data_IF_847394310911
#
_entry.id   IF_847394310911
#
_cell.length_a   1.000
_cell.length_b   1.000
_cell.length_c   1.000
_cell.angle_alpha   90.00
_cell.angle_beta   90.00
_cell.angle_gamma   90.00
#
_symmetry.space_group_name_H-M   'P 1'
#
loop_
_entity.id
_entity.type
_entity.pdbx_description
1 polymer ?
#
# COMPACT_ATOMS: atom_id res chain seq x y z
N UNK A 1 -21.61 16.19 24.19
CA UNK A 1 -22.41 14.27 24.61
C UNK A 1 -22.18 13.53 23.69
N UNK A 2 -22.22 12.27 24.73
CA UNK A 2 -20.87 10.87 24.49
C UNK A 2 -19.46 11.32 24.92
N UNK A 3 -19.56 11.53 26.30
CA UNK A 3 -17.92 10.69 26.60
C UNK A 3 -18.82 9.27 27.27
N UNK A 4 -17.58 7.86 26.61
CA UNK A 4 -17.90 6.76 27.06
C UNK A 4 -16.56 6.20 27.63
N UNK A 5 -16.90 5.18 28.61
CA UNK A 5 -15.65 4.44 29.12
C UNK A 5 -15.00 3.93 28.24
N UNK A 6 -14.16 3.87 27.66
CA UNK A 6 -13.20 2.45 26.88
C UNK A 6 -12.61 1.71 28.15
N UNK A 7 -13.34 0.36 28.26
CA UNK A 7 -13.07 -0.53 29.16
C UNK A 7 -12.36 -1.51 28.86
N UNK A 8 -11.09 -1.27 28.24
CA UNK A 8 -9.93 -2.43 27.89
C UNK A 8 -8.85 -2.32 29.28
N UNK A 9 -9.19 -2.72 30.06
CA UNK A 9 -8.95 -3.33 31.38
C UNK A 9 -8.84 -4.82 31.15
N UNK A 10 -8.08 -5.68 30.72
CA UNK A 10 -7.57 -7.08 31.18
C UNK A 10 -6.02 -7.32 31.39
N UNK A 11 -5.74 -8.35 32.32
CA UNK A 11 -4.65 -8.79 32.78
C UNK A 11 -3.44 -8.30 32.04
N UNK A 12 -2.29 -7.87 31.77
CA UNK A 12 -1.46 -7.59 31.23
C UNK A 12 -1.32 -9.08 30.79
N UNK A 13 -0.47 -9.39 29.46
CA UNK A 13 -0.48 -10.69 28.93
C UNK A 13 1.12 -11.02 29.44
N UNK A 14 1.12 -12.36 29.72
CA UNK A 14 2.37 -12.39 30.27
C UNK A 14 3.61 -12.78 29.24
N UNK A 15 5.02 -12.52 29.69
CA UNK A 15 5.96 -12.16 28.75
C UNK A 15 6.44 -13.49 28.12
N UNK A 16 6.38 -12.97 26.73
CA UNK A 16 6.87 -14.04 25.71
C UNK A 16 7.79 -15.31 26.17
N UNK A 17 8.66 -14.69 26.97
CA UNK A 17 9.61 -15.33 27.38
C UNK A 17 9.49 -16.44 28.30
N UNK A 18 8.46 -16.52 29.22
CA UNK A 18 8.25 -16.89 30.47
C UNK A 18 6.86 -17.88 29.66
N UNK A 19 6.27 -17.45 28.76
CA UNK A 19 5.18 -18.55 28.35
C UNK A 19 4.83 -18.71 26.68
N UNK A 20 5.90 -19.00 25.75
CA UNK A 20 5.69 -18.94 24.69
C UNK A 20 5.30 -20.25 23.94
N UNK A 21 4.11 -21.30 24.49
CA UNK A 21 2.97 -21.58 24.06
C UNK A 21 1.52 -20.71 24.30
N UNK A 22 1.36 -19.50 24.90
CA UNK A 22 0.46 -18.85 24.99
C UNK A 22 0.32 -17.66 23.94
N UNK A 23 1.53 -17.89 23.08
CA UNK A 23 1.49 -17.20 21.91
C UNK A 23 1.93 -17.96 20.17
N UNK A 24 1.71 -18.84 20.47
CA UNK A 24 2.15 -20.44 19.58
C UNK A 24 1.23 -20.14 18.38
N UNK A 25 1.51 -19.49 17.36
CA UNK A 25 0.70 -19.47 16.52
C UNK A 25 0.13 -21.06 15.86
N UNK A 26 -0.81 -21.02 15.52
CA UNK A 26 -1.42 -22.43 14.97
C UNK A 26 -1.21 -22.45 13.58
N UNK A 27 -0.76 -23.19 13.26
CA UNK A 27 -0.02 -23.89 11.61
C UNK A 27 -0.59 -23.72 10.34
N UNK A 28 -2.11 -22.78 10.70
CA UNK A 28 -2.92 -23.17 9.56
C UNK A 28 -2.67 -21.74 9.06
N UNK A 29 -1.95 -20.54 10.00
CA UNK A 29 -1.83 -18.91 9.10
C UNK A 29 -1.02 -18.80 8.70
N UNK A 30 -0.37 -20.14 8.43
CA UNK A 30 1.01 -19.58 7.84
C UNK A 30 1.81 -19.34 6.34
N UNK A 31 0.33 -19.39 5.39
CA UNK A 31 0.31 -19.50 3.50
C UNK A 31 -0.02 -17.81 3.55
N UNK A 32 0.56 -16.86 3.46
CA UNK A 32 -0.14 -15.50 2.44
C UNK A 32 0.99 -14.56 2.59
N UNK A 33 2.21 -14.30 2.94
CA UNK A 33 3.29 -13.01 3.05
C UNK A 33 4.89 -13.40 3.76
N UNK A 34 5.12 -13.86 2.28
CA UNK A 34 6.80 -13.95 1.99
C UNK A 34 7.01 -14.19 0.59
N UNK A 35 7.89 -13.40 0.06
CA UNK A 35 7.93 -12.92 -1.36
C UNK A 35 9.98 -12.92 -1.43
N UNK A 36 10.52 -13.80 -1.58
CA UNK A 36 11.86 -13.63 -2.25
C UNK A 36 12.39 -12.86 -1.48
N UNK A 37 13.86 -13.27 -0.84
CA UNK A 37 15.26 -12.36 -0.74
C UNK A 37 16.53 -13.77 -0.49
N UNK A 38 16.84 -14.09 -1.80
CA UNK A 38 18.09 -14.58 -2.13
C UNK A 38 19.09 -15.75 -1.12
N UNK A 39 19.61 -16.63 -1.88
CA UNK A 39 20.37 -17.61 -1.26
C UNK A 39 21.82 -17.13 -0.35
N UNK A 40 21.76 -17.92 0.52
CA UNK A 40 23.52 -18.79 0.39
C UNK A 40 23.55 -20.31 1.13
N UNK A 41 24.14 -21.14 0.66
CA UNK A 41 24.45 -22.38 0.84
C UNK A 41 25.49 -22.22 2.49
N UNK A 42 25.07 -23.11 3.32
CA UNK A 42 26.28 -23.60 3.62
C UNK A 42 26.00 -25.17 4.31
N UNK A 43 26.74 -25.94 4.09
CA UNK A 43 26.64 -27.47 4.29
C UNK A 43 26.60 -28.13 5.41
N UNK A 44 25.69 -28.57 5.83
CA UNK A 44 26.12 -29.77 7.03
C UNK A 44 25.13 -30.84 7.02
N UNK A 45 25.79 -32.08 6.31
CA UNK A 45 25.63 -33.45 6.50
C UNK A 45 25.19 -33.74 7.96
N UNK A 46 24.33 -34.40 8.51
CA UNK A 46 24.24 -35.69 8.34
C UNK A 46 22.88 -36.40 8.56
N UNK A 47 22.44 -37.59 8.04
CA UNK A 47 21.49 -38.60 7.99
C UNK A 47 21.04 -38.85 8.85
N UNK A 48 19.63 -39.43 9.35
CA UNK A 48 18.94 -40.56 9.61
C UNK A 48 17.45 -40.87 9.61
N UNK A 49 17.21 -42.18 9.14
CA UNK A 49 16.14 -42.79 8.50
C UNK A 49 14.82 -42.59 8.40
N UNK A 50 13.55 -42.47 8.07
CA UNK A 50 12.32 -43.72 7.72
C UNK A 50 11.58 -42.51 7.62
N UNK A 51 11.01 -42.75 5.71
CA UNK A 51 10.19 -42.08 4.65
C UNK A 51 9.32 -42.97 4.08
N UNK A 52 8.46 -43.35 5.07
CA UNK A 52 7.04 -43.92 4.04
C UNK A 52 6.33 -42.77 3.46
N UNK A 53 6.16 -43.28 1.93
CA UNK A 53 5.58 -42.45 0.72
C UNK A 53 4.31 -41.44 1.34
N UNK A 54 4.77 -39.84 1.23
CA UNK A 54 3.83 -39.35 1.86
C UNK A 54 2.24 -39.78 1.31
N UNK A 55 1.45 -39.86 1.30
CA UNK A 55 -0.15 -39.86 0.70
C UNK A 55 -0.54 -38.89 0.48
N UNK A 56 -0.63 -38.73 -1.20
CA UNK A 56 -0.89 -37.20 -1.58
C UNK A 56 -1.79 -36.65 -1.34
N UNK A 57 -2.27 -35.46 -1.41
CA UNK A 57 -3.48 -35.14 -0.96
C UNK A 57 -4.90 -35.08 -1.29
N UNK A 58 -6.26 -35.56 -0.72
CA UNK A 58 -6.74 -35.88 -1.12
C UNK A 58 -7.96 -34.99 -1.68
N UNK A 59 -8.32 -35.20 -2.78
CA UNK A 59 -8.93 -34.33 -4.10
C UNK A 59 -10.23 -34.97 -4.02
N UNK A 60 -10.83 -33.98 -3.99
CA UNK A 60 -12.36 -34.31 -4.41
C UNK A 60 -12.46 -34.25 -6.05
N UNK A 61 -13.96 -34.99 -6.19
CA UNK A 61 -13.94 -35.53 -7.90
C UNK A 61 -13.61 -34.38 -8.75
N UNK A 62 -14.30 -33.59 -8.73
CA UNK A 62 -14.76 -31.88 -9.25
C UNK A 62 -12.89 -30.95 -9.09
N UNK A 63 -12.61 -31.45 -8.49
CA UNK A 63 -10.64 -30.76 -8.64
C UNK A 63 -9.56 -31.41 -9.09
N UNK A 64 -10.08 -32.20 -9.53
CA UNK A 64 -8.94 -33.01 -10.18
C UNK A 64 -8.40 -32.62 -11.59
N UNK A 65 -9.68 -32.03 -12.38
CA UNK A 65 -9.01 -31.11 -13.40
C UNK A 65 -8.60 -29.90 -13.30
N UNK A 66 -8.50 -29.11 -12.39
CA UNK A 66 -7.47 -28.45 -12.04
C UNK A 66 -5.92 -28.64 -11.37
N UNK A 67 -6.24 -29.58 -10.74
CA UNK A 67 -4.70 -29.79 -10.70
C UNK A 67 -4.19 -30.38 -11.58
N UNK A 68 -4.84 -31.37 -12.40
CA UNK A 68 -3.97 -31.90 -14.01
C UNK A 68 -4.20 -30.74 -14.84
N UNK A 69 -4.65 -29.46 -15.03
CA UNK A 69 -4.00 -28.38 -15.30
C UNK A 69 -2.88 -27.58 -14.55
N UNK A 70 -2.76 -27.62 -13.10
CA UNK A 70 -1.56 -27.12 -12.84
C UNK A 70 -0.36 -27.91 -12.86
N UNK A 71 -0.81 -29.01 -13.00
CA UNK A 71 0.56 -29.74 -12.79
C UNK A 71 1.17 -29.67 -14.51
N UNK A 72 -0.02 -29.66 -15.76
CA UNK A 72 0.49 -29.33 -16.79
C UNK A 72 1.40 -27.61 -17.01
N UNK A 73 1.85 -26.68 -16.02
CA UNK A 73 2.37 -26.16 -15.74
C UNK A 73 3.89 -25.84 -16.73
N UNK A 74 4.33 -24.42 -17.00
CA UNK A 74 4.88 -24.04 -18.20
C UNK A 74 6.47 -24.93 -18.19
N UNK A 75 7.10 -25.45 -16.81
CA UNK A 75 7.91 -26.70 -16.45
C UNK A 75 7.86 -28.04 -17.24
N UNK A 76 6.56 -28.55 -17.47
CA UNK A 76 6.61 -29.66 -18.51
C UNK A 76 7.01 -29.36 -20.25
N UNK A 77 6.89 -28.38 -20.35
CA UNK A 77 7.18 -28.21 -21.47
C UNK A 77 8.94 -27.93 -21.68
N UNK A 78 9.09 -27.69 -20.73
CA UNK A 78 10.80 -27.40 -20.40
C UNK A 78 11.26 -29.09 -20.50
N UNK A 79 10.81 -29.68 -19.56
CA UNK A 79 11.34 -31.52 -19.88
C UNK A 79 11.04 -32.10 -20.43
N UNK A 80 10.18 -31.79 -21.38
CA UNK A 80 9.98 -32.45 -22.79
C UNK A 80 11.15 -31.85 -23.93
N UNK A 81 11.78 -30.91 -23.70
CA UNK A 81 12.25 -30.07 -24.82
C UNK A 81 13.90 -30.89 -25.12
N UNK A 82 14.53 -32.29 -24.31
CA UNK A 82 15.30 -33.14 -24.42
C UNK A 82 15.48 -33.53 -25.99
N UNK A 83 14.54 -33.55 -26.59
CA UNK A 83 14.80 -34.48 -28.22
C UNK A 83 14.28 -33.70 -29.54
N UNK A 84 13.70 -32.54 -29.35
CA UNK A 84 13.57 -31.84 -30.48
C UNK A 84 14.47 -30.78 -31.30
N UNK A 85 14.84 -31.44 -32.56
CA UNK A 85 15.94 -30.94 -33.58
C UNK A 85 14.86 -29.91 -33.89
N UNK A 86 15.67 -28.88 -34.02
CA UNK A 86 14.87 -27.09 -34.36
C UNK A 86 15.60 -27.18 -36.14
N UNK A 87 14.34 -27.34 -36.50
CA UNK A 87 13.80 -26.96 -37.60
C UNK A 87 13.54 -25.91 -37.61
N UNK A 88 13.63 -24.53 -38.79
CA UNK A 88 12.92 -23.22 -39.02
C UNK A 88 11.66 -23.70 -39.76
N UNK A 89 10.80 -22.47 -38.57
CA UNK A 89 9.10 -22.88 -38.75
C UNK A 89 8.19 -22.67 -37.79
N UNK A 90 7.83 -21.27 -37.86
CA UNK A 90 6.12 -20.85 -37.50
C UNK A 90 6.55 -20.30 -35.82
N UNK A 91 6.79 -19.28 -35.78
CA UNK A 91 6.41 -18.13 -34.32
C UNK A 91 4.66 -18.05 -34.39
N UNK A 92 4.31 -18.61 -33.03
CA UNK A 92 2.79 -18.45 -33.28
C UNK A 92 1.95 -17.23 -33.64
N UNK A 93 1.09 -17.43 -34.56
CA UNK A 93 0.38 -16.23 -35.34
C UNK A 93 -0.26 -14.98 -34.06
N UNK A 94 -0.13 -13.66 -34.37
CA UNK A 94 -0.70 -13.15 -33.46
C UNK A 94 -1.97 -13.39 -34.30
N UNK A 95 -2.76 -13.71 -32.46
CA UNK A 95 -4.07 -13.57 -33.38
C UNK A 95 -4.57 -12.03 -33.57
N UNK A 96 -5.21 -11.97 -34.67
CA UNK A 96 -5.90 -10.51 -35.58
C UNK A 96 -6.31 -9.76 -34.33
N UNK A 97 -6.37 -8.67 -33.69
CA UNK A 97 -6.67 -7.94 -32.83
C UNK A 97 -8.38 -7.96 -33.39
N UNK A 98 -9.18 -8.02 -32.63
CA UNK A 98 -10.52 -8.71 -32.31
C UNK A 98 -11.20 -7.69 -31.93
N UNK A 99 -12.53 -7.20 -33.69
CA UNK A 99 -13.40 -6.20 -33.81
C UNK A 99 -14.30 -6.39 -32.73
N UNK A 100 -13.88 -5.66 -31.72
CA UNK A 100 -15.25 -5.63 -30.23
C UNK A 100 -16.30 -4.81 -30.46
N UNK A 101 -16.47 -3.75 -31.60
CA UNK A 101 -17.33 -3.25 -32.34
C UNK A 101 -18.40 -4.21 -32.96
N UNK A 102 -18.05 -5.23 -33.60
CA UNK A 102 -18.77 -6.05 -34.33
C UNK A 102 -19.34 -7.08 -33.06
N UNK A 103 -18.81 -7.25 -31.98
CA UNK A 103 -18.61 -7.93 -31.13
C UNK A 103 -19.74 -7.51 -29.93
N UNK A 104 -19.28 -6.18 -29.79
CA UNK A 104 -20.66 -5.57 -29.23
C UNK A 104 -21.89 -5.43 -29.62
N UNK A 105 -21.92 -5.14 -30.62
CA UNK A 105 -23.36 -5.06 -31.66
C UNK A 105 -23.92 -6.08 -31.80
N UNK A 106 -23.16 -7.37 -32.12
CA UNK A 106 -23.94 -8.86 -31.86
C UNK A 106 -24.17 -9.24 -30.35
N UNK A 107 -23.92 -8.67 -29.36
CA UNK A 107 -24.14 -8.66 -27.82
C UNK A 107 -25.46 -7.66 -27.82
N UNK A 108 -25.88 -6.84 -28.15
CA UNK A 108 -26.72 -6.18 -28.71
C UNK A 108 -27.71 -6.61 -28.90
N UNK A 109 -27.58 -7.54 -30.31
CA UNK A 109 -28.62 -7.67 -30.75
C UNK A 109 -29.50 -9.18 -30.69
N UNK A 110 -28.27 -9.68 -29.69
CA UNK A 110 -28.62 -10.93 -28.34
C UNK A 110 -29.49 -10.37 -27.11
N UNK A 111 -29.14 -9.71 -26.90
CA UNK A 111 -29.66 -8.90 -25.90
C UNK A 111 -30.78 -8.52 -26.12
N UNK A 112 -31.22 -7.90 -26.71
CA UNK A 112 -32.75 -7.41 -27.63
C UNK A 112 -33.54 -8.45 -28.07
N UNK A 113 -32.91 -9.54 -28.54
CA UNK A 113 -33.42 -11.12 -28.88
C UNK A 113 -33.89 -11.50 -27.88
N UNK A 114 -33.27 -11.99 -26.89
CA UNK A 114 -33.60 -12.31 -25.27
C UNK A 114 -34.98 -11.35 -24.95
N UNK A 115 -34.62 -10.34 -24.77
CA UNK A 115 -35.82 -9.41 -24.52
C UNK A 115 -37.40 -9.91 -24.54
N UNK A 116 -37.05 -9.52 -26.28
CA UNK A 116 -38.31 -10.10 -26.92
C UNK A 116 -38.97 -11.35 -26.16
N UNK A 117 -37.46 -12.53 -26.39
CA UNK A 117 -38.56 -13.71 -26.70
C UNK A 117 -39.08 -13.53 -25.10
N UNK A 118 -38.49 -12.68 -23.68
CA UNK A 118 -38.95 -12.98 -22.76
C UNK A 118 -40.03 -12.47 -22.73
N UNK A 119 -40.57 -11.38 -23.24
CA UNK A 119 -41.91 -10.58 -23.23
C UNK A 119 -43.01 -11.42 -24.10
N UNK A 120 -42.58 -11.92 -24.86
CA UNK A 120 -42.80 -13.24 -25.77
C UNK A 120 -43.75 -14.12 -24.65
N UNK A 121 -43.04 -14.62 -23.66
CA UNK A 121 -42.92 -15.64 -22.99
C UNK A 121 -43.55 -15.40 -22.05
N UNK A 122 -43.83 -14.29 -21.53
CA UNK A 122 -44.33 -13.50 -20.55
C UNK A 122 -45.88 -13.08 -21.04
N UNK A 123 -45.91 -12.96 -22.29
CA UNK A 123 -47.28 -12.78 -22.71
C UNK A 123 -48.12 -14.13 -22.81
N UNK A 124 -47.73 -14.98 -23.36
CA UNK A 124 -48.16 -16.52 -22.94
C UNK A 124 -48.49 -16.91 -21.50
N UNK A 125 -47.53 -16.37 -20.17
CA UNK A 125 -47.61 -17.05 -18.59
C UNK A 125 -48.63 -15.64 -18.08
N UNK A 126 -49.93 -15.89 -17.73
CA UNK A 126 -51.01 -15.11 -17.14
C UNK A 126 -50.21 -13.86 -16.22
N UNK A 127 -51.25 -12.83 -16.53
CA UNK A 127 -50.58 -11.88 -16.30
C UNK A 127 -50.40 -11.70 -15.00
N UNK A 128 -49.07 -11.99 -14.06
CA UNK A 128 -48.97 -11.64 -12.78
C UNK A 128 -48.40 -9.95 -13.05
N UNK A 129 -48.89 -9.36 -11.93
CA UNK A 129 -48.16 -8.18 -11.46
C UNK A 129 -46.56 -7.85 -11.18
N UNK A 130 -45.65 -7.29 -12.29
CA UNK A 130 -44.36 -7.00 -12.48
C UNK A 130 -43.69 -6.87 -11.04
N UNK A 131 -44.36 -6.31 -10.05
CA UNK A 131 -44.07 -6.24 -8.71
C UNK A 131 -44.64 -6.73 -7.68
N UNK A 132 -44.27 -7.98 -7.05
CA UNK A 132 -45.01 -8.84 -6.06
C UNK A 132 -43.58 -7.92 -4.31
N UNK A 133 -44.53 -6.70 -3.97
CA UNK A 133 -44.50 -6.17 -2.81
C UNK A 133 -44.64 -7.07 -1.62
N UNK A 134 -43.37 -7.53 -1.49
CA UNK A 134 -43.59 -8.42 -0.10
C UNK A 134 -44.73 -8.42 0.99
N UNK A 135 -45.73 -9.06 0.67
CA UNK A 135 -46.74 -9.25 1.76
C UNK A 135 -46.20 -10.25 3.18
N UNK A 136 -46.51 -10.11 3.58
CA UNK A 136 -46.02 -10.93 5.01
C UNK A 136 -47.16 -11.55 5.04
N UNK A 137 -47.25 -13.09 5.31
CA UNK A 137 -48.19 -13.95 5.72
C UNK A 137 -49.23 -13.89 6.68
N UNK A 138 -49.09 -12.80 7.44
CA UNK A 138 -49.89 -12.26 8.74
C UNK A 138 -50.77 -11.15 8.21
N UNK A 139 -50.80 -10.94 6.63
CA UNK A 139 -52.01 -9.82 6.29
C UNK A 139 -52.43 -10.40 4.41
N UNK A 140 -52.24 -11.86 4.27
CA UNK A 140 -52.40 -12.18 3.50
C UNK A 140 -54.31 -12.70 3.30
N UNK A 141 -55.32 -12.42 4.56
CA UNK A 141 -56.70 -12.86 4.79
C UNK A 141 -57.00 -11.61 5.01
N UNK A 142 -56.47 -10.46 5.36
CA UNK A 142 -56.85 -9.38 5.68
C UNK A 142 -57.62 -8.51 4.22
N UNK A 143 -58.56 -8.57 3.96
CA UNK A 143 -59.14 -7.78 2.51
C UNK A 143 -59.03 -6.32 2.94
N UNK A 144 -58.67 -5.74 1.98
CA UNK A 144 -58.03 -3.98 2.15
C UNK A 144 -59.99 -3.76 2.35
N UNK A 145 -60.03 -2.57 3.16
CA UNK A 145 -61.09 -1.76 3.10
C UNK A 145 -61.54 -0.98 2.69
N UNK A 146 -60.40 -0.40 1.24
CA UNK A 146 -60.69 0.24 0.09
C UNK A 146 -61.36 -0.70 -0.39
N UNK A 147 -61.07 -2.25 -0.77
CA UNK A 147 -61.86 -3.06 -1.74
C UNK A 147 -63.58 -3.10 -1.01
N UNK A 148 -63.99 -3.21 0.43
CA UNK A 148 -65.30 -3.01 0.68
C UNK A 148 -65.35 -1.64 0.33
N UNK A 149 -64.89 -0.51 0.40
CA UNK A 149 -65.73 0.71 0.28
C UNK A 149 -65.81 0.83 -1.70
N UNK A 150 -64.97 0.06 -2.27
CA UNK A 150 -65.80 0.51 -4.37
C UNK A 150 -66.48 -0.74 -3.92
N UNK A 151 -66.64 -1.38 -3.39
CA UNK A 151 -67.75 -2.34 -3.57
C UNK A 151 -69.60 -2.43 -3.26
N UNK A 152 -69.47 -1.42 -2.57
CA UNK A 152 -70.80 -0.77 -2.00
C UNK A 152 -71.68 -0.15 -3.39
N UNK A 153 -72.46 -0.18 -3.44
CA UNK A 153 -73.18 0.35 -4.79
C UNK A 153 -73.62 1.71 -4.37
N UNK A 154 -72.80 3.09 -5.15
CA UNK A 154 -73.20 4.26 -4.83
C UNK A 154 -74.81 4.84 -4.25
N UNK A 155 -75.04 5.26 -3.43
CA UNK A 155 -76.02 6.19 -3.29
C UNK A 155 -76.49 7.58 -4.19
N UNK A 156 -77.08 6.94 -4.98
CA UNK A 156 -77.67 8.08 -5.54
C UNK A 156 -77.65 9.30 -5.09
N UNK A 157 -76.59 10.51 -4.57
CA UNK A 157 -77.04 11.74 -4.97
C UNK A 157 -75.44 12.38 -4.75
N UNK A 158 -75.52 13.20 -6.20
CA UNK A 158 -74.95 14.49 -6.13
C UNK A 158 -74.01 14.83 -5.68
N UNK A 159 -72.72 14.56 -5.54
CA UNK A 159 -71.29 15.25 -4.74
C UNK A 159 -70.86 15.97 -5.80
N UNK A 160 -70.76 16.77 -5.64
CA UNK A 160 -69.87 18.18 -6.70
C UNK A 160 -68.08 17.34 -6.79
N UNK A 161 -67.64 17.20 -7.59
CA UNK A 161 -66.36 16.74 -7.96
C UNK A 161 -65.65 18.37 -7.27
N UNK A 162 -64.97 17.73 -6.10
CA UNK A 162 -63.88 18.64 -6.10
C UNK A 162 -62.62 18.96 -6.93
N UNK A 163 -62.71 20.14 -7.72
CA UNK A 163 -62.16 20.60 -8.45
C UNK A 163 -60.46 20.31 -8.16
N UNK A 164 -59.40 19.31 -7.99
CA UNK A 164 -58.12 19.61 -7.62
C UNK A 164 -57.44 20.35 -8.76
N UNK A 165 -56.84 21.25 -8.13
CA UNK A 165 -55.84 21.93 -9.36
C UNK A 165 -54.84 21.26 -10.00
N UNK A 166 -54.93 21.06 -11.08
CA UNK A 166 -53.78 19.95 -12.28
C UNK A 166 -52.97 21.29 -12.42
N UNK A 167 -51.57 21.01 -12.68
CA UNK A 167 -50.85 21.78 -13.23
C UNK A 167 -51.08 22.26 -13.62
N UNK A 168 -50.88 23.48 -14.35
CA UNK A 168 -50.93 24.37 -15.60
C UNK A 168 -52.73 24.82 -16.12
N UNK A 169 -53.70 24.35 -14.63
CA UNK A 169 -54.73 24.45 -15.10
C UNK A 169 -55.29 26.19 -15.44
N UNK A 170 -54.22 26.95 -14.24
CA UNK A 170 -54.90 28.40 -14.14
C UNK A 170 -53.90 29.22 -15.01
N UNK A 171 -53.06 28.42 -16.10
CA UNK A 171 -52.39 29.11 -17.48
C UNK A 171 -53.76 29.47 -18.56
N UNK A 172 -54.69 30.70 -18.22
CA UNK A 172 -55.50 30.69 -19.51
C UNK A 172 -54.73 30.88 -20.58
N UNK A 173 -55.59 30.72 -22.04
CA UNK A 173 -54.74 31.08 -23.15
C UNK A 173 -53.81 32.51 -23.10
N UNK A 174 -52.74 32.22 -23.07
CA UNK A 174 -51.68 33.19 -23.05
C UNK A 174 -52.30 34.38 -24.08
N UNK A 175 -51.98 35.45 -23.78
CA UNK A 175 -52.58 36.84 -24.65
C UNK A 175 -51.90 36.49 -25.56
N UNK A 176 -52.56 36.60 -26.98
CA UNK A 176 -51.75 36.95 -28.13
C UNK A 176 -51.32 37.94 -27.81
N UNK A 177 -49.69 37.98 -28.39
CA UNK A 177 -48.63 39.40 -28.46
C UNK A 177 -49.44 40.52 -28.99
N UNK A 178 -49.09 41.65 -28.37
CA UNK A 178 -49.68 42.73 -29.08
C UNK A 178 -49.62 42.88 -30.93
N UNK A 179 -51.39 42.72 -31.14
CA UNK A 179 -51.47 42.94 -32.63
C UNK A 179 -50.86 44.53 -32.51
N UNK A 180 -49.70 44.56 -33.24
CA UNK A 180 -49.20 45.74 -34.20
C UNK A 180 -50.13 46.27 -34.88
N UNK A 181 -51.01 47.55 -34.49
CA UNK A 181 -51.80 48.24 -35.86
C UNK A 181 -51.24 48.64 -37.01
N UNK A 182 -51.08 47.83 -37.76
CA UNK A 182 -50.61 48.00 -39.32
C UNK A 182 -51.46 49.72 -39.41
N UNK A 183 -51.12 50.96 -39.28
CA UNK A 183 -51.62 52.15 -39.85
C UNK A 183 -50.75 51.82 -40.87
N UNK A 184 -51.96 51.74 -42.39
CA UNK A 184 -50.90 52.07 -43.91
C UNK A 184 -50.41 53.52 -44.59
N UNK A 185 -49.10 53.09 -44.11
CA UNK A 185 -48.54 54.24 -44.78
C UNK A 185 -48.62 55.00 -46.05
N UNK A 186 -49.12 56.24 -45.93
CA UNK A 186 -48.80 56.86 -46.98
C UNK A 186 -48.19 56.85 -47.76
N UNK A 187 -48.19 56.82 -49.25
CA UNK A 187 -47.28 56.85 -50.57
C UNK A 187 -45.77 57.66 -50.36
N UNK A 188 -44.56 57.32 -49.60
CA UNK A 188 -43.52 57.76 -49.83
C UNK A 188 -42.16 57.06 -50.37
N UNK A 189 -42.43 57.68 -51.27
CA UNK A 189 -40.86 57.44 -52.24
C UNK A 189 -39.91 55.74 -51.85
N UNK A 190 -39.90 54.97 -52.90
CA UNK A 190 -38.73 54.04 -52.61
C UNK A 190 -37.91 54.10 -52.41
N UNK A 191 -37.73 53.74 -51.11
CA UNK A 191 -36.11 53.40 -50.45
C UNK A 191 -35.93 51.78 -50.57
N UNK A 192 -34.98 51.56 -51.18
CA UNK A 192 -34.65 49.99 -51.70
C UNK A 192 -34.88 49.40 -50.32
N UNK A 193 -35.90 48.37 -49.96
CA UNK A 193 -36.02 47.59 -49.35
C UNK A 193 -34.88 46.54 -49.53
N UNK A 194 -34.15 45.76 -49.17
CA UNK A 194 -33.01 44.98 -48.91
C UNK A 194 -34.01 44.00 -48.56
N UNK A 195 -34.21 43.04 -50.06
CA UNK A 195 -35.14 41.29 -49.40
C UNK A 195 -34.40 40.72 -48.86
N UNK A 196 -34.62 40.88 -47.20
CA UNK A 196 -33.91 39.82 -46.50
C UNK A 196 -34.04 38.71 -46.64
N UNK A 197 -33.61 37.55 -47.03
CA UNK A 197 -34.08 36.14 -47.26
C UNK A 197 -33.42 35.58 -46.01
N UNK A 198 -34.59 35.72 -44.96
CA UNK A 198 -35.31 34.69 -43.85
C UNK A 198 -34.61 33.12 -43.87
N UNK A 199 -33.96 32.75 -44.87
CA UNK A 199 -33.64 31.49 -45.23
C UNK A 199 -32.60 31.80 -44.89
N UNK A 200 -31.77 31.93 -45.47
CA UNK A 200 -30.03 32.57 -45.98
C UNK A 200 -30.30 33.02 -44.24
N UNK A 201 -30.53 34.02 -43.45
CA UNK A 201 -30.54 34.69 -42.52
C UNK A 201 -30.87 33.43 -41.50
N UNK A 202 -31.41 32.78 -40.91
CA UNK A 202 -31.75 31.69 -40.53
C UNK A 202 -31.08 30.33 -40.67
N UNK A 203 -30.85 29.93 -42.03
CA UNK A 203 -29.78 28.74 -41.92
C UNK A 203 -27.98 29.54 -41.15
N UNK A 204 -27.46 30.42 -41.03
CA UNK A 204 -26.79 31.47 -40.79
C UNK A 204 -26.67 31.74 -39.10
N UNK A 205 -27.62 32.36 -38.95
CA UNK A 205 -28.17 32.17 -37.22
C UNK A 205 -28.31 30.89 -36.23
N UNK A 206 -28.78 29.78 -37.35
CA UNK A 206 -28.38 28.31 -36.82
C UNK A 206 -27.01 27.92 -36.94
N UNK A 207 -25.95 28.72 -37.81
CA UNK A 207 -24.61 27.88 -37.67
C UNK A 207 -24.13 28.46 -36.48
N UNK A 208 -24.57 29.84 -36.62
CA UNK A 208 -24.07 30.25 -35.01
C UNK A 208 -24.19 30.49 -33.88
N UNK A 209 -25.52 29.81 -33.79
CA UNK A 209 -25.58 29.19 -32.27
C UNK A 209 -25.03 28.40 -31.97
N UNK A 210 -24.88 28.64 -30.51
CA UNK A 210 -23.79 28.17 -29.09
C UNK A 210 -24.58 26.75 -29.39
N UNK A 211 -24.00 26.09 -29.42
CA UNK A 211 -24.25 24.36 -28.96
C UNK A 211 -24.39 24.59 -27.17
N UNK A 212 -25.87 24.64 -27.04
CA UNK A 212 -26.12 24.71 -25.22
C UNK A 212 -25.27 22.83 -24.86
N UNK A 213 -24.68 22.77 -24.18
CA UNK A 213 -24.45 21.53 -23.46
C UNK A 213 -25.11 20.95 -22.67
N UNK A 214 -25.87 19.84 -22.34
CA UNK A 214 -26.76 19.95 -21.05
C UNK A 214 -26.00 19.39 -19.95
N UNK A 215 -26.56 20.09 -19.33
CA UNK A 215 -26.35 20.27 -17.94
C UNK A 215 -25.90 19.32 -16.77
N UNK A 216 -25.85 17.69 -17.93
CA UNK A 216 -25.30 16.40 -17.14
C UNK A 216 -23.78 16.74 -17.58
N UNK A 217 -23.95 17.15 -18.59
CA UNK A 217 -22.53 16.70 -19.69
C UNK A 217 -21.52 18.32 -18.83
N UNK A 218 -22.01 19.36 -18.64
CA UNK A 218 -21.17 20.01 -17.72
C UNK A 218 -21.11 19.99 -16.71
N UNK A 219 -21.38 19.10 -15.88
CA UNK A 219 -21.87 18.60 -14.07
C UNK A 219 -20.34 17.57 -14.74
N UNK A 220 -20.66 16.64 -15.86
CA UNK A 220 -19.16 15.74 -16.03
C UNK A 220 -17.99 16.17 -16.13
N UNK A 221 -18.05 17.46 -17.01
CA UNK A 221 -16.82 18.05 -16.96
C UNK A 221 -16.19 18.73 -15.72
N UNK A 222 -16.80 19.25 -15.20
CA UNK A 222 -16.67 19.73 -13.42
C UNK A 222 -15.98 18.73 -13.01
N UNK A 223 -16.31 17.29 -12.91
CA UNK A 223 -16.06 15.93 -12.02
C UNK A 223 -14.57 15.87 -12.48
N UNK A 224 -14.84 15.82 -13.63
CA UNK A 224 -13.47 15.29 -14.33
C UNK A 224 -12.59 16.72 -13.95
N UNK A 225 -12.50 17.86 -14.38
CA UNK A 225 -11.53 18.65 -13.96
C UNK A 225 -11.28 18.83 -12.45
N UNK A 226 -12.21 18.36 -11.36
CA UNK A 226 -12.11 18.28 -10.34
C UNK A 226 -10.99 17.30 -9.80
N UNK A 227 -11.35 16.08 -10.38
CA UNK A 227 -10.51 15.08 -10.23
C UNK A 227 -8.95 14.99 -11.00
N UNK A 228 -8.98 15.77 -12.28
CA UNK A 228 -7.42 16.11 -12.53
C UNK A 228 -6.60 17.10 -11.72
N UNK A 229 -7.46 17.97 -11.24
CA UNK A 229 -6.68 19.04 -10.42
C UNK A 229 -6.48 18.10 -8.80
N UNK A 230 -6.95 17.32 -8.23
CA UNK A 230 -6.97 16.76 -7.41
C UNK A 230 -5.57 15.64 -7.53
N UNK A 231 -5.91 15.38 -8.64
CA UNK A 231 -4.44 14.44 -9.01
C UNK A 231 -3.32 15.39 -9.20
N UNK A 232 -3.29 16.29 -9.99
CA UNK A 232 -2.01 17.26 -9.86
C UNK A 232 -1.53 17.50 -8.32
N UNK A 233 -2.55 18.03 -7.42
CA UNK A 233 -1.94 18.51 -6.08
C UNK A 233 -0.98 17.08 -5.58
N UNK A 234 -1.65 15.75 -5.60
CA UNK A 234 -1.29 15.07 -5.39
C UNK A 234 0.35 14.85 -5.85
N UNK A 235 0.57 14.91 -7.29
CA UNK A 235 1.56 14.71 -7.76
C UNK A 235 2.52 15.84 -7.42
N UNK A 236 2.24 16.96 -6.85
CA UNK A 236 2.88 18.01 -6.29
C UNK A 236 3.37 17.86 -5.12
N UNK A 237 2.70 17.39 -3.89
CA UNK A 237 2.77 17.25 -3.03
C UNK A 237 3.20 15.90 -2.14
N UNK A 238 2.84 15.02 -2.32
CA UNK A 238 2.58 13.35 -2.20
C UNK A 238 3.76 12.63 -2.45
N UNK A 239 3.44 12.83 -3.58
CA UNK A 239 4.22 11.82 -4.92
C UNK A 239 5.54 12.04 -4.97
N UNK A 240 6.19 10.75 -4.41
CA UNK A 240 7.61 10.84 -3.99
C UNK A 240 8.17 10.94 -2.72
N UNK A 241 7.29 11.15 -2.08
CA UNK A 241 7.53 11.37 -0.48
C UNK A 241 7.34 10.02 0.21
N UNK A 242 8.73 10.12 1.37
CA UNK A 242 8.56 8.88 1.64
C UNK A 242 7.77 9.35 2.87
N UNK A 243 6.72 8.06 3.39
CA UNK A 243 6.46 8.37 4.42
C UNK A 243 7.10 8.63 6.14
N UNK A 244 6.57 9.43 7.19
CA UNK A 244 7.23 10.10 8.11
C UNK A 244 7.83 8.53 8.82
N UNK A 245 7.20 7.86 9.23
CA UNK A 245 7.54 6.43 10.07
C UNK A 245 8.38 5.72 9.41
N UNK A 246 8.85 5.84 7.71
CA UNK A 246 10.01 4.89 7.46
C UNK A 246 11.55 5.65 7.99
N UNK A 247 10.79 7.54 7.66
CA UNK A 247 12.16 8.22 7.94
C UNK A 247 12.55 7.79 9.60
N UNK A 248 11.80 7.95 10.45
CA UNK A 248 11.52 7.26 11.93
C UNK A 248 12.44 6.23 11.98
N UNK A 249 11.88 5.42 11.61
CA UNK A 249 12.62 3.57 11.37
C UNK A 249 13.98 4.05 11.08
N UNK A 250 14.13 4.55 10.00
CA UNK A 250 15.70 4.77 9.48
C UNK A 250 16.97 5.11 10.83
N UNK A 251 16.29 6.38 11.70
CA UNK A 251 16.77 7.14 12.50
C UNK A 251 16.90 6.22 13.50
N UNK A 252 15.97 5.47 13.71
CA UNK A 252 16.02 4.14 14.41
C UNK A 252 17.03 3.26 14.79
N UNK A 253 17.31 2.93 13.74
CA UNK A 253 18.23 1.47 13.17
C UNK A 253 19.66 2.05 13.83
N UNK A 254 19.75 3.67 13.33
CA UNK A 254 20.99 4.45 12.80
C UNK A 254 21.50 4.60 14.37
N UNK A 255 20.80 5.27 15.35
CA UNK A 255 20.88 5.36 16.76
C UNK A 255 21.22 3.69 17.63
N UNK A 256 20.01 2.82 16.89
CA UNK A 256 20.80 1.30 17.47
C UNK A 256 21.92 0.69 17.11
N UNK A 257 22.77 0.97 15.89
CA UNK A 257 24.36 0.67 15.06
C UNK A 257 24.94 1.47 16.27
N UNK A 258 24.69 2.90 16.33
CA UNK A 258 25.74 3.66 17.21
C UNK A 258 25.67 3.13 18.24
N UNK A 259 24.60 2.86 19.47
CA UNK A 259 24.69 2.36 20.22
C UNK A 259 24.95 0.99 20.82
N UNK A 260 24.93 -0.44 19.33
CA UNK A 260 25.90 -1.17 19.19
C UNK A 260 26.87 -0.93 18.93
N UNK A 261 27.46 0.17 18.43
CA UNK A 261 28.95 0.11 18.51
C UNK A 261 29.68 0.85 19.32
N UNK A 262 28.93 1.54 20.50
CA UNK A 262 29.40 2.08 21.04
C UNK A 262 30.06 0.96 22.28
N UNK A 263 28.46 0.12 22.50
CA UNK A 263 28.50 -1.06 24.23
C UNK A 263 29.28 -2.20 22.98
N UNK A 264 30.06 -2.32 21.65
CA UNK A 264 31.04 -3.36 21.64
C UNK A 264 32.49 -3.33 22.54
N UNK A 265 32.48 -3.71 23.00
CA UNK A 265 34.16 -3.98 23.63
C UNK A 265 35.05 -3.94 22.56
N UNK A 266 36.15 -3.21 22.55
CA UNK A 266 37.66 -3.33 21.87
C UNK A 266 37.71 -4.53 21.35
N UNK A 267 37.91 -5.02 20.29
CA UNK A 267 38.30 -6.46 19.91
C UNK A 267 39.38 -6.95 20.35
N UNK A 268 40.17 -6.09 20.25
CA UNK A 268 41.34 -6.54 20.86
C UNK A 268 41.66 -6.42 22.59
N UNK A 269 40.57 -6.19 23.04
CA UNK A 269 40.40 -6.17 24.64
C UNK A 269 40.53 -7.73 25.18
N UNK A 270 41.09 -8.49 25.93
CA UNK A 270 41.53 -9.73 26.52
C UNK A 270 40.57 -9.40 27.50
N UNK A 271 39.78 -10.94 28.13
CA UNK A 271 38.79 -11.00 28.83
C UNK A 271 39.63 -10.87 29.98
N UNK A 272 38.77 -10.45 30.72
CA UNK A 272 38.67 -10.03 32.50
C UNK A 272 40.35 -9.05 32.61
N UNK A 273 40.55 -8.03 31.50
CA UNK A 273 41.25 -6.83 31.35
C UNK A 273 40.42 -5.70 31.31
N UNK A 274 40.33 -4.86 31.35
CA UNK A 274 40.20 -3.15 31.27
C UNK A 274 40.90 -2.07 30.83
N UNK A 275 40.96 -1.50 30.00
CA UNK A 275 41.21 -0.14 29.55
C UNK A 275 41.35 0.76 30.05
N UNK A 276 43.05 1.21 30.40
CA UNK A 276 43.14 2.28 31.42
C UNK A 276 42.95 3.52 30.68
N UNK A 277 42.75 4.04 31.59
CA UNK A 277 42.18 5.58 30.94
C UNK A 277 43.30 6.03 30.58
N UNK A 278 43.16 7.31 29.70
CA UNK A 278 44.39 7.94 29.42
C UNK A 278 45.00 8.96 30.33
N UNK A 279 44.32 9.65 31.07
CA UNK A 279 44.98 10.30 32.28
C UNK A 279 45.84 9.62 32.97
N UNK A 280 45.47 8.74 33.81
CA UNK A 280 45.92 7.74 34.24
C UNK A 280 47.50 6.92 33.27
N UNK A 281 47.04 6.67 32.15
CA UNK A 281 48.70 6.07 31.30
C UNK A 281 49.23 7.13 31.39
N UNK A 282 49.25 8.71 31.34
CA UNK A 282 49.88 9.55 31.05
C UNK A 282 50.56 10.05 32.01
N UNK A 283 50.17 9.81 33.39
CA UNK A 283 50.71 9.95 34.66
C UNK A 283 51.67 9.16 34.71
N UNK A 284 51.52 7.45 34.74
CA UNK A 284 52.41 6.43 35.01
C UNK A 284 53.49 6.70 33.81
N UNK A 285 53.46 6.88 33.12
CA UNK A 285 54.48 7.25 31.51
C UNK A 285 55.30 7.99 32.10
N UNK A 286 54.74 9.14 32.50
CA UNK A 286 55.78 10.91 33.32
C UNK A 286 56.33 9.90 34.32
N UNK A 287 55.93 9.35 35.22
CA UNK A 287 56.05 8.74 36.47
C UNK A 287 57.59 7.69 36.21
N UNK A 288 57.22 7.16 35.30
CA UNK A 288 58.62 6.30 34.50
C UNK A 288 59.34 6.67 34.16
N UNK A 289 59.71 8.17 32.95
CA UNK A 289 60.25 8.63 32.41
C UNK A 289 61.51 9.63 33.62
N UNK A 290 60.82 10.22 34.84
CA UNK A 290 60.82 10.83 35.80
C UNK A 290 62.04 9.62 36.62
N UNK A 291 61.51 8.27 36.81
CA UNK A 291 62.62 7.23 37.25
C UNK A 291 63.51 6.87 36.64
N UNK A 292 63.76 6.74 35.29
CA UNK A 292 64.44 6.20 34.46
C UNK A 292 65.47 7.77 34.14
N UNK A 293 65.06 8.27 34.59
CA UNK A 293 66.17 9.70 34.36
C UNK A 293 66.46 9.68 35.44
N UNK A 294 66.39 9.14 36.97
CA UNK A 294 66.89 9.17 37.87
C UNK A 294 68.04 7.77 38.13
N UNK A 295 67.73 6.72 37.75
CA UNK A 295 68.61 6.07 37.47
C UNK A 295 69.52 6.11 36.62
N UNK A 296 69.42 6.97 35.27
CA UNK A 296 70.35 7.64 34.46
C UNK A 296 71.44 8.18 35.09
N UNK A 297 71.05 9.31 35.75
CA UNK A 297 71.84 9.84 36.66
C UNK A 297 72.95 9.14 37.72
N UNK A 298 71.94 8.01 38.34
CA UNK A 298 72.90 7.48 39.69
C UNK A 298 73.69 6.93 38.40
N UNK A 299 73.40 5.85 37.85
CA UNK A 299 75.00 5.04 36.74
C UNK A 299 75.86 5.88 36.84
N UNK A 300 75.50 7.15 36.02
CA UNK A 300 76.40 8.37 35.76
C UNK A 300 77.24 8.88 36.62
N UNK A 301 76.73 8.64 37.93
CA UNK A 301 77.30 9.23 39.46
C UNK A 301 78.19 8.29 39.64
N UNK A 302 78.09 6.73 39.61
CA UNK A 302 79.23 5.68 39.89
C UNK A 302 80.21 5.88 39.90
N UNK A 303 81.69 6.05 40.38
CA UNK A 303 82.90 5.96 40.02
C UNK A 303 83.24 5.39 38.99
N UNK A 304 84.34 5.70 37.83
CA UNK A 304 84.88 4.83 36.91
C UNK A 304 85.37 3.51 37.51
N UNK A 305 86.22 3.42 38.55
CA UNK A 305 87.08 2.70 39.12
C UNK A 305 86.09 1.22 40.08
N UNK A 306 85.05 1.57 40.30
CA UNK A 306 84.62 0.68 41.05
C UNK A 306 84.55 -0.36 40.76
N UNK A 307 86.00 -1.42 41.08
CA UNK A 307 85.81 -2.92 40.82
C UNK A 307 85.48 -3.32 42.16
N UNK A 308 85.45 -2.75 43.17
CA UNK A 308 84.10 -3.80 44.23
C UNK A 308 83.25 -4.50 43.88
N UNK A 309 83.32 -5.99 44.11
CA UNK A 309 81.98 -6.58 44.07
C UNK A 309 80.71 -5.81 44.75
N UNK A 310 80.99 -5.34 45.66
CA UNK A 310 79.54 -4.42 46.33
C UNK A 310 79.13 -2.96 44.85
N UNK A 311 79.94 -2.28 44.44
CA UNK A 311 79.99 -1.48 43.61
C UNK A 311 79.34 -2.13 42.20
N UNK A 312 80.19 -3.42 41.37
CA UNK A 312 79.82 -3.72 40.54
C UNK A 312 78.49 -4.64 40.74
N UNK A 313 77.74 -5.41 41.53
CA UNK A 313 76.58 -5.54 42.32
C UNK A 313 76.23 -4.37 42.09
N UNK A 314 75.69 -3.54 43.03
CA UNK A 314 74.80 -1.86 42.76
C UNK A 314 74.97 -1.33 41.18
N UNK A 315 75.54 -1.39 40.43
CA UNK A 315 76.01 -0.99 39.26
C UNK A 315 75.03 -2.15 38.34
N UNK A 316 74.98 -3.59 38.41
CA UNK A 316 73.84 -4.63 38.13
C UNK A 316 72.62 -4.45 38.06
N UNK A 317 72.17 -3.96 39.63
CA UNK A 317 71.49 -3.49 40.15
C UNK A 317 70.47 -2.54 39.64
N UNK A 318 71.14 -1.61 39.17
CA UNK A 318 70.87 -0.72 38.60
C UNK A 318 70.23 -0.62 36.96
N UNK A 319 71.30 -1.50 36.68
CA UNK A 319 71.07 -2.20 35.23
C UNK A 319 69.62 -2.93 35.07
N UNK A 320 69.27 -3.80 35.30
CA UNK A 320 68.21 -4.58 35.79
C UNK A 320 67.15 -3.65 36.16
N UNK A 321 67.20 -2.87 36.93
CA UNK A 321 66.07 -1.81 37.80
C UNK A 321 65.72 -1.16 35.90
N UNK A 322 66.83 -0.21 35.16
CA UNK A 322 66.64 0.34 34.40
C UNK A 322 66.34 -0.76 32.49
N UNK A 323 66.16 -1.95 33.08
CA UNK A 323 65.17 -2.46 31.61
C UNK A 323 63.90 -2.53 32.30
N UNK A 324 64.03 -2.84 33.29
CA UNK A 324 62.86 -3.02 33.35
C UNK A 324 61.34 -1.79 33.62
N UNK A 325 62.50 0.04 34.08
CA UNK A 325 61.52 0.67 33.32
C UNK A 325 61.31 1.02 31.96
N UNK A 326 62.32 0.71 31.15
CA UNK A 326 62.40 0.92 29.76
C UNK A 326 60.98 -0.42 28.72
N UNK A 327 61.01 -1.28 29.89
CA UNK A 327 60.08 -1.90 29.41
C UNK A 327 58.26 -1.92 29.80
N UNK A 328 58.13 -1.27 30.66
CA UNK A 328 57.40 -0.84 31.69
C UNK A 328 56.90 0.61 30.37
N UNK A 329 58.11 1.33 30.05
CA UNK A 329 57.53 2.72 29.01
C UNK A 329 57.30 2.64 27.83
N UNK A 330 57.78 0.97 26.97
CA UNK A 330 57.63 0.51 26.06
C UNK A 330 55.88 0.21 25.53
N UNK A 331 55.70 -0.03 27.02
CA UNK A 331 54.18 -0.82 27.59
C UNK A 331 52.78 0.45 27.33
N UNK A 332 53.96 1.16 28.30
CA UNK A 332 52.73 2.63 28.24
C UNK A 332 52.90 3.30 27.72
N UNK A 333 53.54 3.47 26.73
CA UNK A 333 54.19 4.75 25.57
C UNK A 333 52.68 4.39 24.61
N UNK A 334 51.96 3.00 24.53
CA UNK A 334 51.46 2.85 23.51
C UNK A 334 49.97 3.27 23.75
N UNK A 335 49.27 3.81 22.45
CA UNK A 335 48.15 4.48 22.68
C UNK A 335 46.90 3.63 23.91
N UNK A 336 46.75 2.55 23.84
CA UNK A 336 46.09 1.75 24.83
C UNK A 336 46.60 0.75 25.32
N UNK A 337 46.24 0.53 26.73
CA UNK A 337 46.94 -0.12 27.94
C UNK A 337 46.07 -1.07 28.20
N UNK A 338 45.89 -2.04 28.79
CA UNK A 338 45.51 -3.28 29.16
C UNK A 338 45.44 -3.95 30.51
N UNK A 339 44.99 -3.21 31.69
CA UNK A 339 44.90 -3.80 33.11
C UNK A 339 44.17 -4.98 33.26
N UNK A 340 45.20 -6.13 33.99
CA UNK A 340 43.87 -6.80 34.30
C UNK A 340 43.36 -6.92 35.43
N UNK A 341 42.30 -6.97 35.54
CA UNK A 341 41.62 -6.75 36.90
C UNK A 341 41.84 -8.00 38.25
N UNK A 342 42.48 -7.35 38.97
CA UNK A 342 42.34 -8.06 40.35
C UNK A 342 40.79 -8.33 40.64
N UNK A 343 40.69 -10.20 40.85
CA UNK A 343 39.52 -10.51 41.09
C UNK A 343 39.44 -11.05 42.73
#
# INVERSE_FOLDING_TARGET
>A
MCEGPSRISGPIPPDPTLCPDYYRRPASAQGRLEGTALKLDLLTSEPDLDAAPPRGPRIRPGAREILERSQRGVGDVLLQLGDISLGPGASPKRKDPKDHEKENLRRIREIQKRFREQEHSREQGQLRPLKALWRSPKYDKVESRLKAQLQEPDPASATEHAHFLRAHSRCGPGLPPPRVQLTPPGPKAKGSGLSVDFISHNAQAAKRAPRRHSHSLQALAQVLEQQRQAQEHYNATQKGHVPLYLLERRDMWRREAEARQHSQPDPDMPPGHTCMPENQRLETLNSLLQSQSQLLRELVLLPAGADSLRAQGHRVELDRKLVQVEEAIKIFSRPKVFVKMDA
#
